data_IF_760295926644
#
_entry.id   IF_760295926644
#
_cell.length_a   1.000
_cell.length_b   1.000
_cell.length_c   1.000
_cell.angle_alpha   90.00
_cell.angle_beta   90.00
_cell.angle_gamma   90.00
#
_symmetry.space_group_name_H-M   'P 1'
#
loop_
_entity.id
_entity.type
_entity.pdbx_description
1 polymer ?
#
# COMPACT_ATOMS: atom_id res chain seq x y z
N UNK A 1 -5.57 -2.87 33.92
CA UNK A 1 -6.83 -2.93 33.09
C UNK A 1 -6.59 -3.11 32.01
N UNK A 2 -6.27 -1.48 31.03
CA UNK A 2 -5.98 -1.22 29.79
C UNK A 2 -4.75 -1.86 29.31
N UNK A 3 -4.26 -2.44 29.91
CA UNK A 3 -2.71 -2.63 29.83
C UNK A 3 -2.71 -4.01 29.42
N UNK A 4 -3.83 -5.01 30.37
CA UNK A 4 -3.99 -6.07 30.03
C UNK A 4 -5.08 -6.48 29.01
N UNK A 5 -5.81 -5.99 28.12
CA UNK A 5 -6.64 -5.99 27.14
C UNK A 5 -5.33 -5.67 25.62
N UNK A 6 -4.69 -4.59 25.98
CA UNK A 6 -3.52 -4.82 24.68
C UNK A 6 -2.88 -6.02 24.73
N UNK A 7 -1.90 -6.44 25.57
CA UNK A 7 -1.32 -7.69 25.73
C UNK A 7 -2.11 -8.88 25.88
N UNK A 8 -3.89 -8.97 25.41
CA UNK A 8 -4.45 -10.22 24.99
C UNK A 8 -3.43 -10.98 23.63
N UNK A 9 -3.42 -12.23 23.18
CA UNK A 9 -3.23 -12.40 22.24
C UNK A 9 -4.69 -13.30 21.72
N UNK A 10 -4.25 -13.08 20.20
CA UNK A 10 -5.50 -13.48 19.39
C UNK A 10 -5.12 -13.68 17.99
N UNK A 11 -4.96 -15.26 18.16
CA UNK A 11 -4.42 -15.45 16.75
C UNK A 11 -2.79 -15.35 16.29
N UNK A 12 -2.40 -15.60 17.64
CA UNK A 12 -0.70 -15.55 17.62
C UNK A 12 -0.41 -14.16 17.49
N UNK A 13 -1.54 -13.18 17.68
CA UNK A 13 -0.87 -11.29 17.86
C UNK A 13 -1.37 -10.79 19.00
N UNK A 14 -0.89 -9.75 19.45
CA UNK A 14 -1.10 -9.13 20.74
C UNK A 14 -2.38 -8.53 20.08
N UNK A 15 -3.37 -7.70 20.48
CA UNK A 15 -4.60 -6.28 19.94
C UNK A 15 -3.71 -5.39 19.96
N UNK A 16 -2.14 -4.97 20.27
CA UNK A 16 -1.64 -4.14 20.26
C UNK A 16 -0.74 -4.14 18.82
N UNK A 17 -0.59 -5.25 18.08
CA UNK A 17 -0.27 -5.59 16.91
C UNK A 17 -0.59 -5.01 15.97
N UNK A 18 -2.34 -5.68 15.99
CA UNK A 18 -3.47 -5.70 15.02
C UNK A 18 -3.91 -3.82 14.91
N UNK A 19 -3.49 -3.26 16.08
CA UNK A 19 -3.25 -1.45 15.94
C UNK A 19 -2.53 -1.24 15.79
N UNK A 20 -1.19 -1.72 16.05
CA UNK A 20 0.11 -1.17 14.78
C UNK A 20 -0.33 -1.23 13.48
N UNK A 21 -0.77 -2.12 12.91
CA UNK A 21 -1.14 -2.90 11.24
C UNK A 21 -1.83 -1.59 10.96
N UNK A 22 -3.04 -1.43 11.82
CA UNK A 22 -3.94 -0.56 11.46
C UNK A 22 -3.90 0.83 11.00
N UNK A 23 -2.66 1.26 11.93
CA UNK A 23 -1.78 2.29 12.21
C UNK A 23 -0.79 2.39 10.70
N UNK A 24 -0.02 1.60 10.83
CA UNK A 24 0.30 0.98 9.28
C UNK A 24 -0.28 1.66 8.18
N UNK A 25 -1.00 1.09 7.91
CA UNK A 25 -2.10 1.10 6.84
C UNK A 25 -2.60 2.16 6.54
N UNK A 26 -3.33 3.16 7.34
CA UNK A 26 -3.79 4.42 7.19
C UNK A 26 -3.09 4.98 7.41
N UNK A 27 -1.89 5.24 7.53
CA UNK A 27 -0.48 6.06 7.79
C UNK A 27 0.07 5.66 6.43
N UNK A 28 -0.26 4.46 5.78
CA UNK A 28 0.69 4.36 4.46
C UNK A 28 -0.56 4.61 3.23
N UNK A 29 -1.62 4.75 3.28
CA UNK A 29 -2.76 5.17 2.25
C UNK A 29 -2.86 6.86 2.50
N UNK A 30 -2.45 7.61 3.73
CA UNK A 30 -2.39 9.22 3.83
C UNK A 30 -1.20 9.86 3.00
N UNK A 31 -0.05 8.68 3.12
CA UNK A 31 1.02 8.80 2.28
C UNK A 31 0.67 8.63 0.66
N UNK A 32 0.24 7.79 0.65
CA UNK A 32 -0.11 7.85 -1.08
C UNK A 32 -1.37 8.68 -1.48
N UNK A 33 -1.94 9.38 -0.76
CA UNK A 33 -2.95 10.37 -0.99
C UNK A 33 -1.85 11.83 -0.91
N UNK A 34 -0.74 11.96 -0.51
CA UNK A 34 0.04 13.11 -0.30
C UNK A 34 0.82 13.27 -1.33
N UNK A 35 1.27 11.95 -1.91
CA UNK A 35 2.42 11.26 -2.94
C UNK A 35 1.56 12.05 -4.02
N UNK A 36 0.03 11.18 -4.58
CA UNK A 36 -0.64 11.75 -5.48
C UNK A 36 -0.97 12.94 -5.90
N UNK A 37 -0.92 13.64 -5.17
CA UNK A 37 -1.18 15.35 -4.80
C UNK A 37 -0.23 16.53 -4.80
N UNK A 38 1.31 15.76 -4.49
CA UNK A 38 2.13 15.97 -4.94
C UNK A 38 2.70 16.17 -6.66
N UNK A 39 2.57 14.69 -6.52
CA UNK A 39 2.95 13.95 -8.38
C UNK A 39 1.78 15.03 -9.11
N UNK A 40 0.65 14.97 -9.41
CA UNK A 40 0.20 15.73 -9.77
C UNK A 40 0.21 17.39 -9.88
N UNK A 41 0.74 17.76 -8.83
CA UNK A 41 0.90 19.80 -8.67
C UNK A 41 2.08 19.62 -9.47
N UNK A 42 3.29 18.90 -9.00
CA UNK A 42 4.51 19.12 -9.94
C UNK A 42 4.54 18.87 -11.30
N UNK A 43 3.84 18.13 -12.20
CA UNK A 43 3.60 17.98 -13.14
C UNK A 43 2.83 18.89 -13.77
N UNK A 44 1.85 19.14 -13.21
CA UNK A 44 1.00 20.70 -13.62
C UNK A 44 1.80 21.89 -13.53
N UNK A 45 2.51 22.17 -12.81
CA UNK A 45 3.58 23.26 -12.88
C UNK A 45 4.76 23.00 -13.89
N UNK A 46 4.99 22.21 -14.09
CA UNK A 46 6.09 21.68 -15.09
C UNK A 46 5.70 22.34 -16.05
N UNK A 47 4.52 21.69 -16.90
CA UNK A 47 4.01 21.78 -18.10
C UNK A 47 3.17 22.91 -18.16
N UNK A 48 3.29 24.38 -18.42
CA UNK A 48 2.06 25.38 -18.92
C UNK A 48 1.87 24.81 -21.02
N UNK A 49 2.72 23.51 -21.04
CA UNK A 49 2.59 23.90 -22.65
C UNK A 49 2.93 22.26 -23.61
N UNK A 50 2.00 20.55 -22.58
CA UNK A 50 2.20 20.01 -23.60
C UNK A 50 1.04 18.81 -23.65
N UNK A 51 1.10 18.23 -24.22
CA UNK A 51 -0.37 17.19 -24.62
C UNK A 51 0.06 15.62 -24.20
N UNK A 52 0.99 15.51 -23.65
CA UNK A 52 1.53 14.04 -23.30
C UNK A 52 1.89 13.90 -21.81
N UNK A 53 1.10 15.51 -20.82
CA UNK A 53 1.30 14.70 -19.30
C UNK A 53 0.20 14.33 -19.00
N UNK A 54 -1.24 14.15 -19.87
CA UNK A 54 -2.41 13.33 -19.40
C UNK A 54 -2.60 12.03 -19.07
N UNK A 55 -1.59 11.28 -20.49
CA UNK A 55 -1.22 9.64 -20.00
C UNK A 55 -0.44 10.04 -19.01
N UNK A 56 0.64 10.17 -18.59
CA UNK A 56 1.18 10.01 -17.98
C UNK A 56 0.55 10.29 -16.60
N UNK A 57 -0.26 11.06 -16.09
CA UNK A 57 -1.28 11.15 -15.15
C UNK A 57 -1.88 10.02 -15.05
N UNK A 58 -2.72 9.52 -16.12
CA UNK A 58 -3.72 8.66 -16.34
C UNK A 58 -2.85 7.00 -15.85
N UNK A 59 -2.05 6.95 -16.52
CA UNK A 59 -0.72 5.50 -16.33
C UNK A 59 -0.36 5.76 -14.51
N UNK A 60 0.27 6.94 -13.84
CA UNK A 60 0.64 6.54 -12.61
C UNK A 60 -1.59 6.65 -11.41
N UNK A 61 -2.25 6.91 -12.14
CA UNK A 61 -3.79 6.94 -11.30
C UNK A 61 -4.11 5.29 -12.02
N UNK A 62 -4.01 4.84 -12.70
CA UNK A 62 -4.48 3.69 -13.22
C UNK A 62 -3.65 2.39 -12.51
N UNK A 63 -2.49 2.51 -12.82
CA UNK A 63 -1.42 1.38 -12.36
C UNK A 63 -0.53 1.35 -11.50
N UNK A 64 0.17 2.73 -11.10
CA UNK A 64 1.10 3.16 -9.63
C UNK A 64 0.41 2.69 -8.79
N UNK A 65 -0.65 3.77 -8.65
CA UNK A 65 -1.92 3.92 -7.71
C UNK A 65 -2.05 2.97 -6.94
N UNK A 66 -2.77 1.49 -7.66
CA UNK A 66 -2.91 0.28 -7.25
C UNK A 66 -2.06 -0.46 -6.93
N UNK A 67 -0.88 -0.38 -6.94
CA UNK A 67 0.28 -1.21 -6.86
C UNK A 67 1.10 -0.46 -5.40
N UNK A 68 0.93 1.19 -5.18
CA UNK A 68 1.16 1.03 -4.22
C UNK A 68 0.34 1.51 -2.97
N UNK A 69 -0.88 1.13 -3.07
CA UNK A 69 -2.38 1.00 -2.10
C UNK A 69 -1.62 -1.15 -1.49
N UNK A 70 -1.25 -1.72 -2.86
CA UNK A 70 -1.52 -3.08 -3.25
C UNK A 70 0.41 -3.23 -1.65
N UNK A 71 1.21 -2.51 -2.04
CA UNK A 71 2.55 -2.43 -1.31
C UNK A 71 2.24 -1.58 0.07
N UNK A 72 1.27 -1.22 0.41
CA UNK A 72 1.02 -0.68 1.69
C UNK A 72 0.50 -1.48 2.63
N UNK A 73 -0.77 -2.04 1.92
CA UNK A 73 -1.58 -3.51 2.56
C UNK A 73 -0.30 -4.48 2.97
N UNK A 74 0.65 -4.74 2.13
CA UNK A 74 1.52 -5.82 2.08
C UNK A 74 2.56 -5.81 3.14
N UNK A 75 2.90 -4.23 3.18
CA UNK A 75 4.07 -3.93 4.16
C UNK A 75 3.24 -4.31 5.49
N UNK A 76 1.96 -3.61 5.59
CA UNK A 76 1.10 -3.11 7.10
C UNK A 76 0.53 -4.75 7.84
N UNK A 77 0.73 -5.78 6.86
CA UNK A 77 0.47 -6.95 7.14
C UNK A 77 1.65 -7.81 7.59
N UNK A 78 2.80 -7.35 6.87
CA UNK A 78 4.08 -8.09 7.90
C UNK A 78 3.97 -7.79 9.44
N UNK A 79 3.68 -6.66 9.87
CA UNK A 79 3.62 -6.33 11.48
C UNK A 79 2.65 -7.48 12.23
N UNK A 80 1.62 -8.82 11.39
CA UNK A 80 1.27 -9.19 11.69
C UNK A 80 2.11 -10.91 12.28
N UNK A 81 2.13 -11.31 13.14
CA UNK A 81 2.65 -12.38 12.81
C UNK A 81 1.82 -13.59 12.41
N UNK A 82 1.57 -13.71 10.96
CA UNK A 82 1.02 -14.67 10.40
C UNK A 82 1.69 -15.83 10.50
N UNK A 83 0.27 -17.26 10.52
CA UNK A 83 0.55 -18.66 10.54
C UNK A 83 1.31 -18.66 8.64
N UNK A 84 2.29 -19.37 9.13
CA UNK A 84 3.29 -19.86 7.35
C UNK A 84 2.21 -20.19 6.35
N UNK A 85 1.36 -20.95 6.55
CA UNK A 85 0.22 -21.16 5.51
C UNK A 85 0.05 -19.78 4.68
N UNK A 86 -0.82 -18.74 5.84
CA UNK A 86 -1.63 -17.27 5.36
C UNK A 86 -0.26 -16.74 5.07
N UNK A 87 0.87 -16.81 5.67
CA UNK A 87 2.23 -16.09 5.09
C UNK A 87 2.73 -16.39 3.92
N UNK A 88 2.41 -17.72 3.21
CA UNK A 88 2.91 -18.03 2.11
C UNK A 88 1.94 -17.98 0.99
N UNK A 89 0.40 -17.44 1.34
CA UNK A 89 -0.80 -17.65 0.39
C UNK A 89 -0.62 -15.61 0.13
N UNK A 90 -0.79 -15.13 1.26
CA UNK A 90 -0.15 -13.59 0.79
C UNK A 90 1.18 -13.40 -0.09
N UNK A 91 2.23 -14.37 0.55
CA UNK A 91 3.44 -13.64 -0.47
C UNK A 91 3.08 -13.99 -1.58
N UNK A 92 2.64 -14.75 -2.23
CA UNK A 92 2.70 -15.68 -3.87
C UNK A 92 1.13 -14.24 -4.44
N UNK A 93 0.37 -14.02 -3.82
CA UNK A 93 -0.91 -13.42 -3.74
C UNK A 93 -0.11 -11.84 -4.20
N UNK A 94 0.42 -11.26 -3.40
CA UNK A 94 1.54 -10.32 -3.38
C UNK A 94 2.33 -10.20 -4.71
N UNK A 95 3.25 -11.05 -5.12
CA UNK A 95 4.15 -11.55 -6.39
C UNK A 95 3.15 -11.71 -7.44
N UNK A 96 1.79 -12.25 -7.11
CA UNK A 96 1.00 -12.56 -8.58
C UNK A 96 0.82 -10.81 -8.98
N UNK A 97 0.00 -10.11 -8.08
CA UNK A 97 -0.53 -8.78 -7.71
C UNK A 97 0.58 -7.44 -8.32
N UNK A 98 1.69 -7.68 -7.75
CA UNK A 98 2.90 -7.29 -8.21
C UNK A 98 3.57 -7.69 -9.90
N UNK A 99 3.46 -8.57 -10.38
CA UNK A 99 3.71 -8.94 -11.52
C UNK A 99 2.78 -8.37 -12.41
N UNK A 100 1.05 -8.43 -12.08
CA UNK A 100 0.24 -7.93 -13.15
C UNK A 100 0.00 -6.27 -13.40
N UNK A 101 0.43 -5.87 -12.35
CA UNK A 101 0.39 -4.37 -12.24
C UNK A 101 1.66 -3.90 -13.02
N UNK A 102 3.42 -4.68 -12.27
CA UNK A 102 4.53 -4.09 -12.95
C UNK A 102 4.67 -4.51 -14.17
N UNK A 103 3.90 -5.27 -14.51
CA UNK A 103 4.07 -5.47 -16.07
C UNK A 103 2.87 -4.28 -17.14
N UNK A 104 2.12 -4.42 -16.62
CA UNK A 104 0.79 -3.54 -17.22
C UNK A 104 1.09 -1.74 -17.03
N UNK A 105 2.36 -1.69 -15.90
CA UNK A 105 2.87 -0.38 -16.07
C UNK A 105 3.95 -0.28 -16.77
N UNK A 106 5.15 -1.29 -17.23
CA UNK A 106 5.64 -1.41 -18.06
C UNK A 106 5.25 -1.50 -20.50
N UNK A 107 3.86 -2.22 -20.15
CA UNK A 107 3.68 -2.53 -21.39
C UNK A 107 2.45 -1.29 -21.57
#
# INVERSE_FOLDING_TARGET
MFQDILQQTFLHNRILDYIICLFAFVSGIVIIRIFKGIIIKRLKVWVKKTTTDDLLIQAIEKDLLPLLYLGVFYLSIQFLTLNPALGKGINVLALILLTIFGVRFLL
#
